data_IF_047207873375
#
_entry.id   IF_047207873375
#
_cell.length_a   1.000
_cell.length_b   1.000
_cell.length_c   1.000
_cell.angle_alpha   90.00
_cell.angle_beta   90.00
_cell.angle_gamma   90.00
#
_symmetry.space_group_name_H-M   'P 1'
#
loop_
_entity.id
_entity.type
_entity.pdbx_description
1 polymer ?
#
# COMPACT_ATOMS: atom_id res chain seq x y z
N UNK A 1 -15.86 2.35 -8.39
CA UNK A 1 -14.48 2.63 -8.94
C UNK A 1 -13.75 1.03 -9.05
N UNK A 2 -13.07 0.92 -9.88
CA UNK A 2 -12.40 -0.61 -9.49
C UNK A 2 -11.17 -0.58 -9.49
N UNK A 3 -10.22 -1.02 -8.55
CA UNK A 3 -8.70 -0.79 -8.14
C UNK A 3 -8.26 -2.31 -8.34
N UNK A 4 -8.40 -2.92 -9.27
CA UNK A 4 -7.39 -3.87 -9.84
C UNK A 4 -6.03 -3.90 -10.25
N UNK A 5 -5.60 -4.89 -9.82
CA UNK A 5 -3.70 -4.84 -9.78
C UNK A 5 -3.66 -5.67 -11.52
N UNK A 6 -2.97 -4.82 -11.83
CA UNK A 6 -2.67 -5.40 -13.14
C UNK A 6 -1.65 -6.76 -13.24
N UNK A 7 -2.36 -7.66 -14.47
CA UNK A 7 -2.02 -9.24 -14.46
C UNK A 7 -1.16 -9.25 -15.93
N UNK A 8 0.04 -10.02 -15.98
CA UNK A 8 0.96 -10.13 -15.17
C UNK A 8 1.28 -9.14 -13.85
N UNK A 9 1.64 -9.43 -12.79
CA UNK A 9 2.10 -8.16 -12.23
C UNK A 9 3.85 -8.23 -12.22
N UNK A 10 4.23 -6.92 -12.45
CA UNK A 10 5.90 -7.12 -12.93
C UNK A 10 6.32 -6.89 -11.21
N UNK A 11 6.87 -8.01 -10.90
CA UNK A 11 7.43 -8.16 -9.47
C UNK A 11 9.13 -9.02 -10.02
N UNK A 12 9.71 -8.23 -9.05
CA UNK A 12 11.16 -8.76 -9.16
C UNK A 12 11.53 -8.59 -7.92
N UNK A 13 12.35 -10.15 -7.48
CA UNK A 13 12.80 -9.82 -5.96
C UNK A 13 14.52 -9.44 -6.20
N UNK A 14 15.20 -8.53 -5.73
CA UNK A 14 16.83 -8.16 -5.85
C UNK A 14 17.39 -7.91 -4.69
N UNK A 15 18.88 -7.48 -4.44
CA UNK A 15 19.02 -7.59 -2.70
C UNK A 15 20.24 -5.84 -3.51
N UNK A 16 20.06 -5.79 -2.45
CA UNK A 16 20.19 -4.09 -2.06
C UNK A 16 21.21 -3.93 -0.71
N UNK A 17 22.69 -4.50 -0.97
CA UNK A 17 23.66 -5.21 0.16
C UNK A 17 23.33 -5.64 0.66
N UNK A 18 23.40 -6.72 1.84
CA UNK A 18 22.43 -7.29 2.93
C UNK A 18 21.74 -7.54 2.52
N UNK A 19 20.60 -6.78 2.23
CA UNK A 19 19.13 -6.62 2.24
C UNK A 19 18.24 -7.42 1.05
N UNK A 20 17.43 -8.17 1.21
CA UNK A 20 16.34 -8.59 -0.02
C UNK A 20 15.37 -7.37 -0.10
N UNK A 21 15.19 -6.77 -1.48
CA UNK A 21 14.17 -5.88 -1.90
C UNK A 21 13.06 -6.33 -2.86
N UNK A 22 11.99 -6.39 -2.80
CA UNK A 22 10.81 -7.06 -3.88
C UNK A 22 10.49 -5.46 -4.04
N UNK A 23 10.32 -5.00 -5.70
CA UNK A 23 10.34 -4.36 -6.27
C UNK A 23 9.27 -5.19 -7.23
N UNK A 24 8.18 -3.82 -7.29
CA UNK A 24 6.47 -4.30 -7.65
C UNK A 24 6.24 -2.92 -8.67
N UNK A 25 6.38 -3.26 -9.55
CA UNK A 25 6.30 -1.89 -10.85
C UNK A 25 4.91 -2.36 -11.40
N UNK A 26 4.40 -1.07 -12.12
CA UNK A 26 3.07 -1.41 -13.13
C UNK A 26 1.78 -2.19 -12.37
N UNK A 27 1.97 -1.73 -10.69
CA UNK A 27 1.00 -2.79 -9.83
C UNK A 27 -0.46 -2.60 -9.90
N UNK A 28 -1.23 -1.08 -10.96
CA UNK A 28 -2.44 -1.12 -10.90
C UNK A 28 -2.54 -1.00 -12.50
N UNK A 29 -3.59 -1.95 -12.94
CA UNK A 29 -4.48 -1.94 -14.12
C UNK A 29 -4.80 -0.24 -14.73
N UNK A 30 -5.13 0.32 -13.84
CA UNK A 30 -5.59 1.54 -13.70
C UNK A 30 -5.63 2.85 -12.86
N UNK A 31 -3.98 3.34 -12.52
CA UNK A 31 -3.78 3.92 -11.63
C UNK A 31 -4.36 5.02 -11.63
N UNK A 32 -4.87 5.64 -12.50
CA UNK A 32 -5.49 6.86 -12.43
C UNK A 32 -6.92 7.05 -11.64
N UNK A 33 -7.65 6.02 -11.37
CA UNK A 33 -8.48 5.72 -10.36
C UNK A 33 -8.31 5.98 -9.15
N UNK A 34 -6.90 6.25 -8.91
CA UNK A 34 -6.56 6.47 -7.59
C UNK A 34 -6.41 8.00 -7.16
N UNK A 35 -5.85 8.45 -8.53
CA UNK A 35 -5.64 9.80 -8.73
C UNK A 35 -7.64 10.65 -8.30
N UNK A 36 -8.09 10.35 -9.56
CA UNK A 36 -9.89 10.53 -9.45
C UNK A 36 -10.05 10.60 -8.08
N UNK A 37 -9.91 9.18 -7.03
CA UNK A 37 -10.53 9.36 -5.70
C UNK A 37 -9.82 10.07 -4.79
N UNK A 38 -8.60 10.23 -5.02
CA UNK A 38 -8.00 11.03 -4.15
C UNK A 38 -8.42 12.88 -4.47
N UNK A 39 -9.21 13.06 -5.79
CA UNK A 39 -9.42 14.22 -5.98
C UNK A 39 -10.97 14.46 -5.50
N UNK A 40 -11.45 13.55 -5.43
CA UNK A 40 -12.75 13.72 -4.26
C UNK A 40 -12.26 13.51 -3.23
N UNK A 41 -11.88 13.27 -2.68
CA UNK A 41 -11.20 12.79 -0.91
C UNK A 41 -11.21 14.17 -0.62
N UNK A 42 -11.41 14.12 0.93
CA UNK A 42 -11.40 15.60 1.80
C UNK A 42 -10.43 14.82 2.54
N UNK A 43 -9.22 16.25 2.15
CA UNK A 43 -7.83 15.83 3.52
C UNK A 43 -7.97 16.68 4.64
N UNK A 44 -7.90 16.49 5.38
CA UNK A 44 -7.78 16.58 7.19
C UNK A 44 -6.42 16.52 7.38
N UNK A 45 -6.11 17.37 9.08
CA UNK A 45 -5.40 17.14 10.10
C UNK A 45 -4.98 15.57 10.26
N UNK A 46 -4.10 15.29 10.60
CA UNK A 46 -3.84 13.48 11.18
C UNK A 46 -4.76 13.85 12.78
N UNK A 47 -5.09 12.81 13.49
CA UNK A 47 -5.74 13.10 14.70
C UNK A 47 -4.55 12.94 15.41
N UNK A 48 -4.64 13.65 16.28
CA UNK A 48 -3.74 14.09 17.53
C UNK A 48 -2.43 15.25 16.81
N UNK A 49 -2.55 15.29 15.68
CA UNK A 49 -1.82 16.45 14.97
C UNK A 49 -1.33 17.66 15.84
N UNK A 50 -2.45 18.51 16.48
CA UNK A 50 -2.63 19.31 17.78
C UNK A 50 -1.30 19.13 18.75
N UNK A 51 -1.28 17.50 19.47
CA UNK A 51 -0.71 16.87 19.67
C UNK A 51 1.00 16.72 19.61
N UNK A 52 1.23 16.66 18.20
CA UNK A 52 2.61 16.61 17.41
C UNK A 52 2.57 14.74 17.32
N UNK A 53 1.52 14.28 17.35
CA UNK A 53 1.70 12.74 16.86
C UNK A 53 0.96 12.73 15.70
N UNK A 54 1.54 11.82 14.91
CA UNK A 54 1.38 11.56 13.62
C UNK A 54 2.88 12.42 12.33
N UNK A 55 2.74 11.86 11.28
CA UNK A 55 3.35 12.21 9.88
C UNK A 55 3.04 13.73 9.80
N UNK A 56 3.36 14.67 10.01
CA UNK A 56 2.49 15.73 9.17
C UNK A 56 1.82 15.60 7.79
N UNK A 57 1.20 16.83 7.55
CA UNK A 57 0.42 17.72 6.25
C UNK A 57 -1.15 16.84 6.65
N UNK A 58 -1.61 17.53 5.46
CA UNK A 58 -3.18 16.91 5.32
C UNK A 58 -3.12 15.50 4.78
N UNK A 59 -3.93 14.02 5.34
CA UNK A 59 -4.34 13.28 4.99
C UNK A 59 -5.46 12.73 4.25
N UNK A 60 -5.73 12.19 3.32
CA UNK A 60 -7.43 11.61 3.23
C UNK A 60 -7.31 9.45 3.01
N UNK A 61 -8.43 8.65 3.93
CA UNK A 61 -8.54 7.76 3.51
C UNK A 61 -8.29 7.30 2.11
N UNK A 62 -7.41 6.27 1.83
CA UNK A 62 -7.55 5.85 0.75
C UNK A 62 -8.93 4.74 0.41
N UNK A 63 -9.24 4.58 -0.70
CA UNK A 63 -10.60 3.48 -0.66
C UNK A 63 -9.96 1.83 -0.12
N UNK A 64 -11.15 1.48 0.57
CA UNK A 64 -10.66 0.02 1.04
C UNK A 64 -10.36 -1.28 -0.06
N UNK A 65 -11.25 -1.12 -1.22
CA UNK A 65 -10.46 -2.29 -2.12
C UNK A 65 -9.19 -1.74 -2.73
N UNK A 66 -8.75 -0.88 -2.76
CA UNK A 66 -7.08 -0.63 -3.05
C UNK A 66 -6.44 -1.56 -2.38
N UNK A 67 -6.88 -0.88 -1.01
CA UNK A 67 -5.29 -1.69 0.73
C UNK A 67 -6.10 -3.31 0.41
N UNK A 68 -7.23 -3.81 -0.01
CA UNK A 68 -7.61 -4.69 0.07
C UNK A 68 -6.86 -5.89 -0.86
N UNK A 69 -7.03 -5.52 -2.07
CA UNK A 69 -6.26 -5.71 -3.39
C UNK A 69 -4.92 -5.71 -3.11
N UNK A 70 -4.41 -4.62 -2.78
CA UNK A 70 -2.14 -4.32 -2.20
C UNK A 70 -2.61 -5.48 -1.36
N UNK A 71 -3.13 -5.72 -0.35
CA UNK A 71 -3.07 -6.62 0.90
C UNK A 71 -3.03 -8.10 0.26
N UNK A 72 -3.83 -8.72 -0.98
CA UNK A 72 -3.69 -10.19 -1.07
C UNK A 72 -2.48 -10.51 -2.51
N UNK A 73 -2.11 -8.79 -2.69
CA UNK A 73 -0.97 -9.50 -3.34
C UNK A 73 0.37 -9.62 -2.74
N UNK A 74 0.35 -8.48 -0.90
CA UNK A 74 1.45 -8.29 -0.57
C UNK A 74 1.87 -9.55 0.17
N UNK A 75 0.83 -10.11 1.19
CA UNK A 75 0.60 -11.16 2.03
C UNK A 75 1.67 -12.61 0.82
N UNK A 76 1.61 -13.50 -0.09
CA UNK A 76 2.29 -13.97 -0.44
C UNK A 76 4.02 -13.58 -0.76
N UNK A 77 4.22 -12.11 -1.36
CA UNK A 77 4.84 -12.26 -1.44
C UNK A 77 6.28 -11.94 0.05
N UNK A 78 5.59 -10.95 0.52
CA UNK A 78 6.34 -11.31 2.29
C UNK A 78 6.51 -12.11 2.34
N UNK A 79 5.77 -13.18 2.81
CA UNK A 79 5.92 -14.96 3.37
C UNK A 79 6.99 -15.33 2.28
N UNK A 80 7.45 -15.04 1.15
CA UNK A 80 8.29 -16.05 0.02
C UNK A 80 9.32 -15.23 0.31
N UNK A 81 9.73 -13.86 0.38
CA UNK A 81 10.94 -13.47 0.20
C UNK A 81 11.75 -12.88 1.60
N UNK A 82 10.91 -12.62 2.42
CA UNK A 82 11.50 -12.69 3.95
C UNK A 82 11.39 -13.87 4.80
N UNK A 83 10.92 -14.96 4.73
CA UNK A 83 10.77 -16.06 5.45
C UNK A 83 9.67 -15.84 6.61
N UNK A 84 8.70 -15.15 6.19
CA UNK A 84 7.54 -14.91 7.40
C UNK A 84 7.22 -16.44 7.44
N UNK A 85 6.85 -16.59 9.16
CA UNK A 85 6.08 -17.89 9.60
C UNK A 85 4.78 -18.10 8.91
N UNK A 86 4.02 -19.03 8.50
CA UNK A 86 2.26 -18.80 7.87
C UNK A 86 1.27 -18.46 9.04
N UNK A 87 1.48 -18.66 10.16
CA UNK A 87 1.07 -18.49 11.56
C UNK A 87 1.11 -16.99 11.81
N UNK A 88 1.68 -16.14 11.68
CA UNK A 88 1.71 -14.98 11.92
C UNK A 88 0.91 -14.15 11.39
N UNK A 89 -0.05 -13.56 11.88
CA UNK A 89 -0.97 -12.63 11.31
C UNK A 89 -0.26 -11.64 10.37
N UNK A 90 -0.55 -11.12 9.12
CA UNK A 90 -0.25 -9.96 8.31
C UNK A 90 -1.21 -8.62 8.78
N UNK A 91 -0.44 -7.96 9.64
CA UNK A 91 -0.92 -6.11 9.83
C UNK A 91 -0.65 -5.67 8.92
N UNK A 92 -1.41 -4.82 8.54
CA UNK A 92 -1.09 -3.25 7.84
C UNK A 92 -1.65 -2.00 8.53
N UNK A 93 -0.27 -1.20 8.35
CA UNK A 93 -0.92 0.14 9.18
C UNK A 93 -1.72 1.19 7.92
N UNK A 94 -2.25 1.92 8.67
CA UNK A 94 -3.52 2.25 7.30
C UNK A 94 -2.38 3.05 6.52
N UNK A 95 -3.51 2.82 5.28
CA UNK A 95 -3.02 3.44 3.64
C UNK A 95 -3.88 4.55 3.84
N UNK A 96 -3.20 5.97 3.72
CA UNK A 96 -3.82 7.41 3.33
C UNK A 96 -3.51 8.10 2.41
N UNK A 97 -4.19 8.41 1.50
CA UNK A 97 -3.74 10.19 0.32
C UNK A 97 -2.96 10.62 1.41
N UNK A 98 -1.64 11.53 0.62
CA UNK A 98 -1.07 12.84 1.19
C UNK A 98 -0.69 14.05 0.42
#
# INVERSE_FOLDING_TARGET
MSFSIRMPPDIRSVRVGEHPVVVIDDFMANPQALVEGACQARFERCPGADERKGYPGLRAPVPAAYTESLTELLDPLIRLNFGVPEELPLRKSPCTFS
#
